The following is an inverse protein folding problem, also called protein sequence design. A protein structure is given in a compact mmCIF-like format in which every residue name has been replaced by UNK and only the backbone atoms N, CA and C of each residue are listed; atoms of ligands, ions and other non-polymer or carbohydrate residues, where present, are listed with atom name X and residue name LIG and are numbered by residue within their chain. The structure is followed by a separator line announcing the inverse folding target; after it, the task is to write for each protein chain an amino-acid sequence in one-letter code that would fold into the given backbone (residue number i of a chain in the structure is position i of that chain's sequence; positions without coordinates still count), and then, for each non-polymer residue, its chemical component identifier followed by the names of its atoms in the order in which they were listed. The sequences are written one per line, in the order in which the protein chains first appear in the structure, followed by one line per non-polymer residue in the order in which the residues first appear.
data_IF_690934069691
#
_entry.id   IF_690934069691
#
_cell.length_a   1.000
_cell.length_b   1.000
_cell.length_c   1.000
_cell.angle_alpha   90.00
_cell.angle_beta   90.00
_cell.angle_gamma   90.00
#
_symmetry.space_group_name_H-M   'P 1'
#
loop_
_entity.id
_entity.type
_entity.pdbx_description
1 polymer ?
#
# COMPACT_ATOMS: atom_id res chain seq x y z
N UNK A 1 77.20 37.12 -46.47
CA UNK A 1 77.21 36.94 -48.25
C UNK A 1 75.87 36.15 -48.54
N UNK A 2 75.25 37.13 -49.16
CA UNK A 2 74.45 37.37 -50.42
C UNK A 2 72.58 36.09 -49.39
N UNK A 3 71.79 36.74 -49.55
CA UNK A 3 69.89 36.35 -49.11
C UNK A 3 70.10 36.61 -51.00
N UNK A 4 68.71 36.14 -52.16
CA UNK A 4 67.63 35.93 -51.40
C UNK A 4 66.64 34.81 -52.24
N UNK A 5 65.64 34.62 -52.01
CA UNK A 5 64.26 34.12 -52.86
C UNK A 5 64.24 32.55 -53.37
N UNK A 6 63.03 32.21 -52.94
CA UNK A 6 61.36 33.07 -53.58
C UNK A 6 60.41 31.71 -52.88
N UNK A 7 59.39 31.62 -52.15
CA UNK A 7 58.00 31.51 -52.53
C UNK A 7 57.77 29.80 -52.90
N UNK A 8 57.24 29.49 -51.90
CA UNK A 8 55.82 29.12 -52.09
C UNK A 8 54.47 29.28 -51.08
N UNK A 9 53.37 29.99 -51.36
CA UNK A 9 52.22 29.82 -50.45
C UNK A 9 51.34 28.98 -50.36
N UNK A 10 51.12 28.10 -49.80
CA UNK A 10 49.51 27.22 -49.65
C UNK A 10 49.37 27.79 -48.06
N UNK A 11 47.96 28.39 -48.43
CA UNK A 11 46.95 28.75 -47.07
C UNK A 11 45.92 27.70 -46.95
N UNK A 12 45.25 27.75 -46.18
CA UNK A 12 43.82 27.29 -45.61
C UNK A 12 43.73 25.54 -45.41
N UNK A 13 43.07 24.80 -44.55
CA UNK A 13 42.13 25.48 -43.60
C UNK A 13 42.22 24.45 -42.17
N UNK A 14 42.16 25.33 -41.10
CA UNK A 14 42.25 24.17 -39.85
C UNK A 14 40.68 24.03 -39.56
N UNK A 15 40.88 22.31 -39.56
CA UNK A 15 39.45 22.23 -39.00
C UNK A 15 39.76 21.69 -37.33
N UNK A 16 39.07 22.38 -36.53
CA UNK A 16 38.92 21.79 -35.10
C UNK A 16 38.00 20.81 -35.18
N UNK A 17 37.87 19.80 -34.37
CA UNK A 17 36.97 18.93 -33.90
C UNK A 17 35.65 19.40 -33.12
N UNK A 18 34.64 19.54 -34.32
CA UNK A 18 33.30 19.66 -33.30
C UNK A 18 32.96 18.67 -31.88
N UNK A 19 32.81 19.46 -30.52
CA UNK A 19 32.46 19.09 -29.47
C UNK A 19 30.79 18.70 -29.88
N UNK A 20 30.44 17.60 -29.64
CA UNK A 20 28.90 17.70 -29.48
C UNK A 20 28.31 18.10 -28.13
N UNK A 21 28.27 19.16 -28.04
CA UNK A 21 27.16 19.52 -26.84
C UNK A 21 26.21 18.86 -26.52
N UNK A 22 25.87 18.20 -25.63
CA UNK A 22 24.68 17.71 -25.59
C UNK A 22 23.49 18.53 -25.03
N UNK A 23 22.13 18.69 -25.31
CA UNK A 23 21.22 19.76 -24.94
C UNK A 23 20.79 19.19 -23.51
N UNK A 24 21.01 19.79 -22.82
CA UNK A 24 20.28 19.20 -21.25
C UNK A 24 19.15 19.88 -21.42
N UNK A 25 18.38 18.82 -21.96
CA UNK A 25 16.68 19.02 -22.12
C UNK A 25 16.37 18.81 -20.47
N UNK A 26 15.91 20.06 -20.19
CA UNK A 26 15.22 19.54 -18.69
C UNK A 26 13.46 19.92 -18.91
N UNK A 27 12.58 18.53 -19.32
CA UNK A 27 11.53 19.18 -19.57
C UNK A 27 10.71 20.01 -18.12
N UNK A 28 10.43 21.49 -18.69
CA UNK A 28 9.74 22.03 -17.79
C UNK A 28 8.39 22.86 -18.76
N UNK A 29 7.20 22.68 -17.59
CA UNK A 29 6.23 22.60 -18.32
C UNK A 29 4.98 21.56 -19.35
N UNK A 30 4.47 20.89 -19.08
CA UNK A 30 3.17 20.54 -19.39
C UNK A 30 2.30 21.00 -19.33
N UNK A 31 1.48 21.62 -20.59
CA UNK A 31 0.67 22.82 -20.50
C UNK A 31 -0.61 22.11 -19.93
N UNK A 32 -0.83 22.04 -18.62
CA UNK A 32 -2.16 21.75 -18.02
C UNK A 32 -3.30 22.21 -18.62
N UNK A 33 -4.06 21.19 -19.54
CA UNK A 33 -5.18 22.07 -20.17
C UNK A 33 -6.77 21.78 -18.72
N UNK A 34 -6.81 22.74 -18.56
CA UNK A 34 -7.97 22.84 -17.53
C UNK A 34 -9.58 22.22 -18.39
N UNK A 35 -9.27 21.84 -19.04
CA UNK A 35 -10.26 20.63 -19.93
C UNK A 35 -10.25 19.28 -19.42
N UNK A 36 -11.62 19.28 -18.67
CA UNK A 36 -12.12 17.84 -17.73
C UNK A 36 -12.12 17.01 -18.85
N UNK A 37 -11.76 16.34 -19.49
CA UNK A 37 -11.90 15.09 -19.95
C UNK A 37 -12.98 14.28 -18.88
N UNK A 38 -14.47 14.25 -19.93
CA UNK A 38 -15.47 13.72 -19.37
C UNK A 38 -15.34 12.37 -19.97
N UNK A 39 -15.16 11.37 -19.65
CA UNK A 39 -15.03 10.32 -20.67
C UNK A 39 -16.99 9.85 -20.56
N UNK A 40 -17.05 9.08 -22.17
CA UNK A 40 -18.57 9.40 -22.11
C UNK A 40 -19.43 8.37 -20.74
N UNK A 41 -20.38 8.42 -20.81
CA UNK A 41 -20.98 8.40 -19.16
C UNK A 41 -21.25 6.56 -19.49
N UNK A 42 -21.33 5.76 -20.93
CA UNK A 42 -21.30 4.33 -20.60
C UNK A 42 -19.82 3.51 -19.89
N UNK A 43 -18.89 4.01 -19.60
CA UNK A 43 -17.86 3.44 -18.53
C UNK A 43 -18.36 3.46 -17.07
N UNK A 44 -19.20 4.06 -16.65
CA UNK A 44 -19.08 4.09 -15.26
C UNK A 44 -20.37 2.90 -15.35
N UNK A 45 -20.09 2.03 -14.61
CA UNK A 45 -21.46 0.99 -14.90
C UNK A 45 -22.23 0.65 -13.36
N UNK A 46 -22.58 2.25 -13.13
CA UNK A 46 -23.97 2.59 -11.80
C UNK A 46 -24.84 2.17 -12.67
N UNK A 47 -25.72 0.78 -12.46
CA UNK A 47 -26.62 -0.20 -12.11
C UNK A 47 -27.42 0.35 -10.91
N UNK A 48 -28.44 1.45 -11.59
CA UNK A 48 -29.63 1.50 -10.79
C UNK A 48 -30.59 0.76 -10.15
N UNK A 49 -30.97 0.19 -9.12
CA UNK A 49 -32.07 -0.58 -8.96
C UNK A 49 -33.10 0.13 -9.38
N UNK A 50 -34.65 -0.24 -9.40
CA UNK A 50 -36.03 0.34 -9.57
C UNK A 50 -36.53 1.00 -8.79
N UNK A 51 -35.56 1.35 -7.79
CA UNK A 51 -36.06 2.08 -6.56
C UNK A 51 -34.79 3.21 -6.78
N UNK A 52 -33.88 3.52 -7.17
CA UNK A 52 -33.26 4.67 -7.65
C UNK A 52 -32.19 4.74 -6.17
N UNK A 53 -31.37 3.88 -5.95
CA UNK A 53 -31.05 3.45 -5.11
C UNK A 53 -29.16 3.18 -5.50
N UNK A 54 -28.16 3.73 -4.94
CA UNK A 54 -27.24 3.53 -5.29
C UNK A 54 -26.43 2.45 -4.73
N UNK A 55 -26.71 1.24 -5.32
CA UNK A 55 -25.97 -0.10 -5.31
C UNK A 55 -24.52 0.01 -5.59
N UNK A 56 -23.69 0.64 -4.19
CA UNK A 56 -22.11 -0.08 -4.21
C UNK A 56 -22.27 -1.65 -4.57
N UNK A 57 -21.77 -2.52 -6.08
CA UNK A 57 -21.50 -3.50 -6.12
C UNK A 57 -20.54 -3.92 -5.16
N UNK A 58 -21.41 -4.63 -3.82
CA UNK A 58 -20.50 -5.64 -3.16
C UNK A 58 -20.40 -6.63 -4.69
N UNK A 59 -18.69 -6.61 -4.56
CA UNK A 59 -17.96 -7.60 -5.30
C UNK A 59 -18.90 -8.83 -5.19
N UNK A 60 -19.36 -9.21 -6.42
CA UNK A 60 -19.94 -10.68 -6.39
C UNK A 60 -18.72 -11.35 -7.06
N UNK A 61 -17.60 -11.42 -6.16
CA UNK A 61 -16.86 -12.52 -6.42
C UNK A 61 -17.48 -14.16 -5.52
N UNK A 62 -17.21 -14.70 -6.99
CA UNK A 62 -17.51 -16.07 -6.01
C UNK A 62 -17.12 -16.56 -4.92
N UNK A 63 -17.47 -17.04 -3.68
CA UNK A 63 -16.52 -17.18 -2.58
C UNK A 63 -15.66 -18.43 -2.55
N UNK A 64 -15.81 -19.43 -3.96
CA UNK A 64 -14.96 -20.50 -5.00
C UNK A 64 -13.46 -19.71 -5.76
N UNK A 65 -13.70 -18.58 -5.80
CA UNK A 65 -12.55 -18.24 -6.77
C UNK A 65 -10.97 -17.25 -6.50
N UNK A 66 -10.48 -18.30 -6.26
CA UNK A 66 -9.04 -17.80 -5.22
C UNK A 66 -8.48 -17.30 -6.58
N UNK A 67 -8.71 -15.50 -6.39
CA UNK A 67 -7.76 -14.32 -6.59
C UNK A 67 -6.51 -14.46 -6.25
N UNK A 68 -5.43 -14.58 -7.17
CA UNK A 68 -4.32 -14.70 -6.28
C UNK A 68 -4.24 -12.94 -5.96
N UNK A 69 -3.43 -12.75 -4.62
CA UNK A 69 -2.79 -11.85 -4.13
C UNK A 69 -1.90 -11.03 -5.00
N UNK A 70 -2.23 -9.48 -5.00
CA UNK A 70 -0.94 -8.84 -6.12
C UNK A 70 0.31 -9.05 -5.03
N UNK A 71 1.52 -9.42 -5.88
CA UNK A 71 2.50 -9.26 -4.97
C UNK A 71 3.38 -8.38 -4.23
N UNK A 72 2.55 -7.34 -3.92
CA UNK A 72 2.67 -5.97 -2.90
C UNK A 72 2.10 -6.45 -1.75
N UNK A 73 0.93 -7.40 -1.71
CA UNK A 73 0.17 -7.54 -0.80
C UNK A 73 0.34 -8.05 0.73
N UNK A 74 1.69 -7.67 1.24
CA UNK A 74 1.89 -7.17 2.38
C UNK A 74 1.22 -6.19 3.18
N UNK A 75 -0.11 -6.38 2.88
CA UNK A 75 -1.48 -4.96 3.50
C UNK A 75 -1.32 -5.12 5.19
N UNK A 76 -1.49 -6.45 5.55
CA UNK A 76 -1.70 -6.85 6.61
C UNK A 76 -0.67 -7.28 7.67
N UNK A 77 0.55 -7.95 6.95
CA UNK A 77 1.57 -8.12 7.29
C UNK A 77 2.55 -7.51 8.49
N UNK A 78 2.35 -6.34 8.39
CA UNK A 78 2.74 -4.39 8.88
C UNK A 78 2.09 -4.80 10.29
N UNK A 79 1.43 -5.19 10.43
CA UNK A 79 0.04 -4.92 11.37
C UNK A 79 -0.24 -6.36 12.45
N UNK A 80 0.73 -6.67 12.75
CA UNK A 80 0.50 -8.16 13.45
C UNK A 80 0.66 -7.49 14.47
N UNK A 81 1.15 -6.67 15.19
CA UNK A 81 0.75 -6.33 16.82
C UNK A 81 -0.07 -6.05 16.82
N UNK A 82 -0.94 -4.79 16.07
CA UNK A 82 -2.18 -4.31 15.85
C UNK A 82 -3.70 -5.59 16.30
N UNK A 83 -3.40 -6.18 15.20
CA UNK A 83 -4.03 -7.58 15.28
C UNK A 83 -4.04 -8.29 16.55
N UNK A 84 -3.16 -8.69 17.12
CA UNK A 84 -3.00 -9.15 18.62
C UNK A 84 -3.81 -8.44 19.77
N UNK A 85 -3.39 -7.06 19.51
CA UNK A 85 -3.93 -6.37 20.60
C UNK A 85 -5.76 -6.27 20.16
N UNK A 86 -6.06 -5.88 18.98
CA UNK A 86 -7.29 -6.17 18.61
C UNK A 86 -7.93 -7.87 19.49
N UNK A 87 -7.26 -8.57 19.03
CA UNK A 87 -7.61 -10.24 19.15
C UNK A 87 -8.10 -10.14 21.39
N UNK A 88 -6.79 -9.99 21.39
CA UNK A 88 -7.18 -9.46 22.91
C UNK A 88 -8.01 -8.80 23.22
N UNK A 89 -8.67 -7.52 22.36
CA UNK A 89 -10.34 -7.20 22.99
C UNK A 89 -11.09 -7.91 22.67
N UNK A 90 -11.31 -8.61 21.55
CA UNK A 90 -12.24 -9.38 20.97
C UNK A 90 -12.67 -10.46 22.19
N UNK A 91 -11.51 -11.15 22.54
CA UNK A 91 -11.51 -12.37 23.77
C UNK A 91 -11.78 -11.58 25.15
N UNK A 92 -11.83 -10.53 25.37
CA UNK A 92 -11.90 -10.09 26.26
C UNK A 92 -13.14 -9.60 26.74
N UNK A 93 -13.66 -8.75 25.73
CA UNK A 93 -14.92 -8.22 25.68
C UNK A 93 -16.76 -8.48 25.24
N UNK A 94 -15.85 -9.63 23.84
CA UNK A 94 -16.88 -9.88 23.51
C UNK A 94 -16.56 -11.75 23.42
N UNK A 95 -15.89 -12.12 24.20
CA UNK A 95 -15.61 -13.36 24.22
C UNK A 95 -15.53 -14.24 22.94
N UNK A 96 -14.96 -13.93 21.99
CA UNK A 96 -15.32 -14.11 20.17
C UNK A 96 -13.77 -14.16 19.99
N UNK A 97 -13.28 -14.87 18.86
CA UNK A 97 -12.30 -15.27 17.87
C UNK A 97 -12.62 -14.64 16.29
N UNK A 98 -11.85 -14.48 15.69
CA UNK A 98 -11.86 -14.22 14.06
C UNK A 98 -12.48 -15.70 13.56
N UNK A 99 -12.39 -16.55 13.94
CA UNK A 99 -13.35 -17.67 13.21
C UNK A 99 -14.95 -17.61 13.86
N UNK A 100 -15.32 -16.85 14.77
CA UNK A 100 -16.83 -16.69 15.06
C UNK A 100 -17.48 -15.70 14.22
N UNK A 101 -16.55 -15.23 13.25
CA UNK A 101 -16.95 -13.74 12.21
C UNK A 101 -17.14 -14.32 11.06
N UNK A 102 -16.86 -15.86 10.31
CA UNK A 102 -16.99 -16.26 9.20
C UNK A 102 -18.45 -16.37 8.24
N UNK A 103 -19.28 -16.20 9.25
CA UNK A 103 -20.66 -16.16 8.65
C UNK A 103 -20.93 -14.54 8.22
N UNK A 104 -20.23 -13.77 8.68
CA UNK A 104 -20.44 -12.20 8.57
C UNK A 104 -19.16 -11.15 9.18
N UNK A 105 -18.55 -11.22 7.69
CA UNK A 105 -17.48 -10.50 8.03
C UNK A 105 -17.36 -8.86 8.13
N UNK A 106 -18.11 -8.37 7.71
CA UNK A 106 -18.86 -7.06 7.92
C UNK A 106 -18.86 -6.81 9.43
N UNK A 107 -19.47 -8.32 10.05
CA UNK A 107 -19.41 -7.61 11.97
C UNK A 107 -18.27 -7.18 12.46
N UNK A 108 -17.23 -8.10 11.83
CA UNK A 108 -15.53 -8.35 12.36
C UNK A 108 -15.23 -6.41 12.31
N UNK A 109 -15.51 -6.33 10.74
CA UNK A 109 -14.88 -4.68 10.54
C UNK A 109 -15.76 -3.42 11.09
N UNK A 110 -17.07 -4.35 11.30
CA UNK A 110 -17.90 -2.92 12.42
C UNK A 110 -17.38 -3.13 14.10
N UNK A 111 -17.12 -4.34 14.44
CA UNK A 111 -16.23 -4.10 16.17
C UNK A 111 -14.71 -3.75 16.02
N UNK A 112 -14.02 -3.95 14.82
CA UNK A 112 -13.19 -3.01 14.65
C UNK A 112 -12.86 -1.52 14.59
N UNK A 113 -13.72 -1.08 13.81
CA UNK A 113 -14.39 0.37 13.46
C UNK A 113 -14.42 1.10 14.72
N UNK A 114 -15.70 -0.13 15.64
CA UNK A 114 -15.56 0.30 17.09
C UNK A 114 -14.92 0.61 18.08
N UNK A 115 -14.14 -0.07 18.30
CA UNK A 115 -12.93 -0.31 18.84
C UNK A 115 -12.11 0.90 18.90
N UNK A 116 -11.73 0.99 17.56
CA UNK A 116 -10.72 2.29 17.22
C UNK A 116 -11.43 3.45 17.77
N UNK A 117 -12.91 3.80 17.49
CA UNK A 117 -13.35 4.57 18.18
C UNK A 117 -13.78 5.03 19.53
N UNK A 118 -14.34 4.32 20.35
CA UNK A 118 -14.08 3.94 21.74
C UNK A 118 -12.90 3.69 22.57
N UNK A 119 -12.08 3.03 21.98
CA UNK A 119 -11.02 2.88 22.77
C UNK A 119 -9.77 3.27 22.21
N UNK A 120 -9.10 3.64 20.97
CA UNK A 120 -7.95 4.14 20.31
C UNK A 120 -8.45 5.74 20.16
N UNK A 121 -9.36 5.94 19.30
CA UNK A 121 -9.71 7.56 19.95
C UNK A 121 -9.68 7.88 21.08
N UNK A 122 -10.42 7.31 22.30
CA UNK A 122 -11.00 8.06 23.42
C UNK A 122 -9.50 7.93 24.55
N UNK A 123 -8.83 7.31 23.87
CA UNK A 123 -7.55 7.07 24.89
C UNK A 123 -5.59 7.92 24.18
N UNK A 124 -6.29 8.60 23.33
CA UNK A 124 -5.10 9.10 22.37
C UNK A 124 -5.62 10.84 21.99
N UNK A 125 -5.03 11.40 22.25
CA UNK A 125 -5.08 12.62 21.88
C UNK A 125 -4.71 13.47 20.58
N UNK A 126 -5.42 13.77 19.45
CA UNK A 126 -5.25 13.96 18.27
C UNK A 126 -4.27 15.39 18.16
N UNK A 127 -4.47 16.09 18.71
CA UNK A 127 -3.27 17.39 19.16
C UNK A 127 -1.83 16.68 19.33
N UNK A 128 -1.66 15.93 19.75
CA UNK A 128 -0.11 15.45 20.04
C UNK A 128 0.00 14.52 18.77
N UNK A 129 1.19 15.17 18.31
CA UNK A 129 1.52 14.24 17.01
C UNK A 129 2.02 12.84 17.30
N UNK A 130 2.98 12.40 18.72
CA UNK A 130 2.96 10.88 18.41
C UNK A 130 1.75 10.18 18.72
N UNK A 131 0.81 10.34 19.37
CA UNK A 131 -0.59 10.30 19.88
C UNK A 131 -1.81 9.73 18.78
N UNK A 132 -1.69 11.12 17.58
CA UNK A 132 -2.32 11.00 16.08
C UNK A 132 -1.48 9.82 15.93
N UNK A 133 -0.12 9.67 15.72
CA UNK A 133 0.63 8.42 14.34
C UNK A 133 -0.22 6.90 15.26
N UNK A 134 -0.55 6.90 15.99
CA UNK A 134 -1.48 5.36 17.05
C UNK A 134 -2.47 5.53 15.74
N UNK A 135 -3.31 6.83 16.51
CA UNK A 135 -4.86 6.65 15.80
C UNK A 135 -4.79 6.10 14.10
N UNK A 136 -3.39 6.61 13.28
CA UNK A 136 -3.49 6.84 11.60
C UNK A 136 -3.19 5.44 11.52
N UNK A 137 -2.25 4.75 12.70
CA UNK A 137 -2.20 3.16 12.48
C UNK A 137 -2.91 2.37 12.54
N UNK A 138 -4.00 2.26 13.55
CA UNK A 138 -4.78 1.89 14.06
C UNK A 138 -6.39 1.89 12.59
N UNK A 139 -5.93 3.37 12.03
CA UNK A 139 -6.85 3.57 10.80
C UNK A 139 -6.27 2.44 9.48
N UNK A 140 -5.40 2.49 9.34
CA UNK A 140 -4.40 1.86 8.42
C UNK A 140 -4.56 0.44 8.91
N UNK A 141 -4.38 0.32 9.56
CA UNK A 141 -4.72 -1.74 10.19
C UNK A 141 -6.18 -2.02 9.76
N UNK A 142 -6.94 -0.96 10.23
CA UNK A 142 -8.82 -1.58 9.23
C UNK A 142 -8.96 -1.15 8.29
N UNK A 143 -8.21 -0.70 7.45
CA UNK A 143 -7.93 -0.72 5.87
C UNK A 143 -7.96 -1.75 5.30
N UNK A 144 -6.57 -2.12 6.12
CA UNK A 144 -5.57 -3.73 5.65
C UNK A 144 -6.82 -4.74 5.91
N UNK A 145 -7.39 -4.85 6.58
CA UNK A 145 -8.13 -5.96 7.48
C UNK A 145 -9.59 -6.09 6.71
N UNK A 146 -10.05 -4.66 5.88
CA UNK A 146 -11.27 -4.56 5.37
C UNK A 146 -10.61 -5.27 3.81
N UNK A 147 -9.27 -5.03 3.49
CA UNK A 147 -8.62 -5.09 1.90
C UNK A 147 -8.37 -6.82 1.73
N UNK A 148 -7.83 -7.67 3.21
CA UNK A 148 -7.69 -8.35 3.56
C UNK A 148 -9.20 -9.75 3.25
N UNK A 149 -9.81 -9.15 3.97
CA UNK A 149 -11.04 -9.49 3.70
C UNK A 149 -11.57 -10.11 2.59
N UNK A 150 -11.60 -8.71 1.59
CA UNK A 150 -12.27 -8.26 0.34
C UNK A 150 -11.45 -9.90 -0.89
N UNK A 151 -10.05 -9.78 -0.72
CA UNK A 151 -9.31 -10.04 -1.22
C UNK A 151 -9.37 -12.03 -1.05
N UNK A 152 -9.90 -12.24 0.37
CA UNK A 152 -9.58 -13.96 0.17
C UNK A 152 -11.36 -14.18 -0.03
N UNK A 153 -12.32 -13.27 -0.36
CA UNK A 153 -13.61 -13.85 -0.31
C UNK A 153 -14.30 -14.26 1.16
N UNK A 154 -13.84 -12.64 1.98
CA UNK A 154 -14.30 -12.64 3.77
C UNK A 154 -14.33 -13.72 4.95
N UNK A 155 -13.35 -14.67 4.32
CA UNK A 155 -12.42 -15.57 5.72
C UNK A 155 -12.02 -15.10 6.45
N UNK A 156 -12.30 -15.13 7.84
CA UNK A 156 -11.81 -14.52 8.97
C UNK A 156 -10.58 -15.24 9.63
N UNK A 157 -10.84 -16.73 9.51
CA UNK A 157 -9.76 -17.46 10.28
C UNK A 157 -8.21 -16.93 9.73
N UNK A 158 -8.36 -16.51 8.05
CA UNK A 158 -6.91 -15.94 7.93
C UNK A 158 -6.02 -15.69 8.96
N UNK A 159 -6.68 -14.56 9.98
CA UNK A 159 -6.12 -13.72 10.59
C UNK A 159 -5.55 -14.66 11.85
N UNK A 160 -6.28 -15.57 12.58
CA UNK A 160 -5.27 -16.54 13.11
C UNK A 160 -4.36 -16.80 12.66
N UNK A 161 -4.69 -17.78 11.35
CA UNK A 161 -3.53 -17.97 10.51
C UNK A 161 -2.18 -17.18 10.81
N UNK A 162 -2.28 -16.31 10.31
CA UNK A 162 -1.25 -14.69 10.28
C UNK A 162 -0.51 -14.93 11.58
N UNK A 163 -1.07 -14.71 12.47
CA UNK A 163 -0.58 -14.33 13.94
C UNK A 163 0.04 -16.10 13.80
N UNK A 164 -0.51 -17.21 14.28
CA UNK A 164 0.06 -18.46 14.27
C UNK A 164 1.70 -18.66 13.30
N UNK A 165 1.41 -18.26 12.49
CA UNK A 165 2.56 -18.19 11.53
C UNK A 165 3.51 -17.15 11.95
N UNK A 166 3.10 -15.71 12.51
CA UNK A 166 3.86 -14.85 13.20
C UNK A 166 4.99 -15.14 14.60
N UNK A 167 4.24 -15.80 15.36
CA UNK A 167 4.38 -16.12 16.19
C UNK A 167 5.70 -18.03 16.26
N UNK A 168 5.67 -18.63 15.38
CA UNK A 168 6.64 -19.61 14.93
C UNK A 168 7.77 -18.93 14.40
N UNK A 169 7.90 -17.69 13.56
CA UNK A 169 8.83 -16.89 12.68
C UNK A 169 9.20 -16.71 13.84
N UNK A 170 9.00 -16.23 15.10
CA UNK A 170 9.81 -15.09 15.90
C UNK A 170 10.41 -16.29 17.07
N UNK A 171 10.06 -17.28 17.08
CA UNK A 171 10.83 -18.53 18.07
C UNK A 171 11.75 -18.70 17.15
N UNK A 172 11.72 -18.98 15.63
CA UNK A 172 13.02 -19.25 15.02
C UNK A 172 13.65 -18.33 14.89
N UNK A 173 13.33 -17.28 14.65
CA UNK A 173 14.67 -16.04 14.63
C UNK A 173 15.08 -16.25 16.23
N UNK A 174 14.52 -16.07 17.35
CA UNK A 174 15.22 -16.37 18.78
C UNK A 174 16.62 -17.08 19.02
N UNK A 175 15.92 -18.22 18.05
CA UNK A 175 16.64 -19.41 18.60
C UNK A 175 17.74 -19.30 17.68
N UNK A 176 18.04 -18.93 16.41
CA UNK A 176 18.92 -18.40 15.54
C UNK A 176 19.83 -17.19 16.40
N UNK A 177 19.25 -16.70 16.67
CA UNK A 177 20.40 -15.55 17.52
C UNK A 177 21.07 -16.43 18.96
N UNK A 178 19.80 -17.12 19.99
CA UNK A 178 20.88 -17.85 20.50
C UNK A 178 22.23 -19.01 20.35
N UNK A 179 22.14 -19.31 19.24
CA UNK A 179 22.94 -20.57 18.41
C UNK A 179 23.99 -19.44 18.29
N UNK A 180 23.64 -18.36 17.40
CA UNK A 180 25.31 -17.42 17.01
C UNK A 180 25.60 -16.90 18.10
N UNK A 181 24.94 -16.21 18.99
CA UNK A 181 25.69 -16.12 20.49
C UNK A 181 26.67 -17.20 21.58
N UNK A 182 26.47 -18.43 20.94
CA UNK A 182 26.77 -19.53 21.83
C UNK A 182 27.96 -20.22 20.63
N UNK A 183 28.36 -20.11 19.56
CA UNK A 183 29.28 -20.47 18.23
C UNK A 183 29.97 -19.26 18.48
#
# INVERSE_FOLDING_TARGET
MYWPLMRRALAKISYRPLVIARPSCRPYSKEVSSKIIIPPAGHFGEELNYAGAVVTKKSNIPMHEYRQLPDDSNYIEKYYAELDVFLQYLQTQLHKSYVDFENDPDELVFQLEKYIELQVRSNYDANKAGEKLVIDRFVAFCEGVKLTLWLNGGHCFIFDVLLQTKGEFDKLETTKKKQEIHA
#
